data_IF_328076292979
#
_entry.id   IF_328076292979
#
_cell.length_a   1.000
_cell.length_b   1.000
_cell.length_c   1.000
_cell.angle_alpha   90.00
_cell.angle_beta   90.00
_cell.angle_gamma   90.00
#
_symmetry.space_group_name_H-M   'P 1'
#
loop_
_entity.id
_entity.type
_entity.pdbx_description
1 polymer ?
#
# COMPACT_ATOMS: atom_id res chain seq x y z
N UNK A 1 18.35 17.87 2.86
CA UNK A 1 17.82 17.86 1.41
C UNK A 1 18.97 17.15 0.34
N UNK A 2 19.78 18.02 -0.43
CA UNK A 2 20.78 17.73 -1.39
C UNK A 2 20.87 16.43 -1.55
N UNK A 3 21.85 15.81 -0.40
CA UNK A 3 22.49 14.76 -0.34
C UNK A 3 21.98 13.30 -0.77
N UNK A 4 20.32 13.45 -0.48
CA UNK A 4 19.68 12.22 -0.92
C UNK A 4 19.46 12.23 -2.66
N UNK A 5 19.61 13.29 -2.83
CA UNK A 5 18.96 13.30 -4.60
C UNK A 5 20.42 12.69 -5.19
N UNK A 6 21.50 13.43 -4.75
CA UNK A 6 22.59 13.01 -5.21
C UNK A 6 22.78 11.11 -4.95
N UNK A 7 22.42 10.31 -4.18
CA UNK A 7 22.39 9.17 -3.60
C UNK A 7 21.24 8.15 -4.55
N UNK A 8 20.32 9.24 -5.06
CA UNK A 8 19.15 8.33 -5.58
C UNK A 8 19.71 8.38 -7.02
N UNK A 9 20.60 9.09 -7.65
CA UNK A 9 20.67 9.64 -9.14
C UNK A 9 21.87 8.36 -9.22
N UNK A 10 22.53 8.75 -8.18
CA UNK A 10 23.93 7.59 -8.10
C UNK A 10 22.99 6.09 -8.23
N UNK A 11 22.39 5.57 -7.29
CA UNK A 11 21.20 4.15 -7.81
C UNK A 11 21.01 4.26 -9.01
N UNK A 12 20.43 5.18 -9.52
CA UNK A 12 19.51 5.13 -11.21
C UNK A 12 20.95 4.78 -12.16
N UNK A 13 22.20 5.26 -11.99
CA UNK A 13 22.99 5.40 -13.16
C UNK A 13 24.27 4.39 -13.11
N UNK A 14 24.68 3.97 -11.68
CA UNK A 14 25.95 3.05 -11.66
C UNK A 14 25.30 1.89 -12.01
N UNK A 15 26.58 1.22 -12.13
CA UNK A 15 26.26 -0.50 -12.85
C UNK A 15 25.95 -1.47 -11.42
N UNK A 16 25.13 -2.37 -11.77
CA UNK A 16 24.62 -3.43 -10.81
C UNK A 16 25.67 -3.73 -9.64
N UNK A 17 26.82 -3.79 -9.69
CA UNK A 17 27.61 -4.08 -8.83
C UNK A 17 27.62 -3.24 -7.20
N UNK A 18 27.73 -2.01 -8.23
CA UNK A 18 28.19 -0.55 -7.42
C UNK A 18 26.90 -0.52 -6.86
N UNK A 19 25.53 -0.54 -7.25
CA UNK A 19 24.07 -0.25 -6.68
C UNK A 19 24.27 -1.46 -5.71
N UNK A 20 24.20 -2.40 -5.27
CA UNK A 20 24.57 -3.32 -4.36
C UNK A 20 25.37 -3.14 -3.33
N UNK A 21 26.72 -2.62 -3.43
CA UNK A 21 27.68 -2.79 -2.94
C UNK A 21 26.73 -1.34 -1.95
N UNK A 22 26.67 0.35 -2.43
CA UNK A 22 25.52 1.20 -2.30
C UNK A 22 24.67 1.09 -0.84
N UNK A 23 23.57 -0.12 -1.76
CA UNK A 23 22.15 -0.30 -0.52
C UNK A 23 22.73 -1.26 -0.07
N UNK A 24 23.84 -1.82 0.30
CA UNK A 24 24.18 -2.19 1.58
C UNK A 24 24.45 -1.46 2.78
N UNK A 25 25.35 -0.22 2.45
CA UNK A 25 25.53 0.39 3.35
C UNK A 25 24.41 1.15 4.15
N UNK A 26 23.33 0.87 3.79
CA UNK A 26 21.67 1.03 4.59
C UNK A 26 21.42 -0.23 5.66
N UNK A 27 22.27 -1.24 5.72
CA UNK A 27 22.08 -2.14 6.71
C UNK A 27 22.14 -1.83 8.25
N UNK A 28 21.12 -2.15 9.05
CA UNK A 28 21.06 -1.70 10.44
C UNK A 28 20.29 -0.12 10.33
N UNK A 29 20.27 0.58 9.37
CA UNK A 29 19.60 1.75 9.76
C UNK A 29 18.11 1.86 8.66
N UNK A 30 17.49 0.76 7.89
CA UNK A 30 16.87 0.54 7.21
C UNK A 30 15.66 1.67 7.64
N UNK A 31 14.74 1.20 8.48
CA UNK A 31 13.38 1.51 9.54
C UNK A 31 13.72 3.16 10.36
N UNK A 32 15.47 3.46 10.05
CA UNK A 32 15.22 4.98 10.29
C UNK A 32 15.13 5.54 9.38
N UNK A 33 16.17 5.05 8.15
CA UNK A 33 15.48 5.86 6.67
C UNK A 33 13.96 5.79 5.80
N UNK A 34 13.44 5.24 6.24
CA UNK A 34 12.04 4.99 6.13
C UNK A 34 10.95 6.08 6.76
N UNK A 35 11.38 6.22 8.02
CA UNK A 35 10.93 7.36 8.63
C UNK A 35 11.35 8.97 8.55
N UNK A 36 12.78 8.96 8.10
CA UNK A 36 13.34 10.27 7.71
C UNK A 36 12.62 10.60 6.41
N UNK A 37 12.28 12.04 6.44
CA UNK A 37 11.32 13.03 5.52
C UNK A 37 12.25 12.81 4.01
N UNK A 38 14.06 12.36 4.02
CA UNK A 38 14.82 12.50 2.90
C UNK A 38 15.05 10.70 2.51
N UNK A 39 15.49 10.34 3.22
CA UNK A 39 15.93 8.63 3.97
C UNK A 39 15.03 7.65 3.02
N UNK A 40 13.27 8.15 3.58
CA UNK A 40 12.78 7.40 2.28
C UNK A 40 12.82 7.36 0.85
N UNK A 41 13.14 8.04 0.34
CA UNK A 41 13.02 8.34 -0.97
C UNK A 41 14.35 7.89 -1.22
N UNK A 42 15.39 7.40 -0.51
CA UNK A 42 16.71 6.28 -0.83
C UNK A 42 15.91 4.93 -1.04
N UNK A 43 15.16 4.79 0.02
CA UNK A 43 14.57 3.35 0.44
C UNK A 43 13.51 2.67 -1.00
N UNK A 44 12.98 4.09 -1.32
CA UNK A 44 12.26 3.76 -2.56
C UNK A 44 13.00 3.44 -3.75
N UNK A 45 13.95 3.98 -3.79
CA UNK A 45 15.05 4.05 -5.37
C UNK A 45 15.84 2.77 -4.85
N UNK A 46 15.96 1.88 -3.79
CA UNK A 46 16.61 0.91 -3.73
C UNK A 46 15.66 0.08 -4.20
N UNK A 47 14.47 0.26 -3.82
CA UNK A 47 13.40 -0.65 -4.24
C UNK A 47 13.09 -0.97 -5.66
N UNK A 48 12.94 0.12 -6.59
CA UNK A 48 12.74 0.51 -7.51
C UNK A 48 14.17 0.17 -8.68
N UNK A 49 15.25 -0.15 -7.97
CA UNK A 49 16.39 0.18 -9.11
C UNK A 49 17.13 -1.37 -9.01
N UNK A 50 17.11 -1.91 -7.62
CA UNK A 50 17.81 -2.63 -7.47
C UNK A 50 16.88 -4.00 -7.65
N UNK A 51 17.76 -5.49 -8.01
CA UNK A 51 17.17 -6.73 -8.13
C UNK A 51 16.34 -7.22 -6.49
N UNK A 52 15.17 -7.88 -6.34
CA UNK A 52 14.20 -8.53 -5.11
C UNK A 52 15.67 -8.79 -3.92
N UNK A 53 16.60 -9.86 -5.15
CA UNK A 53 16.89 -10.89 -4.28
C UNK A 53 18.42 -9.74 -3.59
N UNK A 54 18.96 -8.98 -3.91
CA UNK A 54 19.38 -8.14 -3.35
C UNK A 54 19.46 -7.10 -2.31
N UNK A 55 18.27 -6.91 -2.54
CA UNK A 55 17.12 -6.26 -0.87
C UNK A 55 16.95 -6.67 -0.16
N UNK A 56 16.86 -7.95 -0.21
CA UNK A 56 16.10 -8.90 0.95
C UNK A 56 15.89 -8.53 2.46
N UNK A 57 17.30 -7.91 2.88
CA UNK A 57 17.40 -7.08 4.19
C UNK A 57 16.47 -6.28 4.35
N UNK A 58 16.39 -5.08 3.54
CA UNK A 58 15.24 -4.09 3.71
C UNK A 58 14.06 -4.55 3.70
N UNK A 59 13.58 -5.39 2.64
CA UNK A 59 11.91 -5.94 2.29
C UNK A 59 11.51 -6.63 3.75
N UNK A 60 12.90 -7.78 4.39
CA UNK A 60 11.96 -8.43 5.61
C UNK A 60 11.92 -7.67 6.45
N UNK A 61 13.17 -6.18 6.92
CA UNK A 61 12.53 -5.06 7.72
C UNK A 61 11.25 -4.65 7.89
N UNK A 62 10.55 -4.84 7.09
CA UNK A 62 9.16 -4.11 6.95
C UNK A 62 8.01 -5.50 7.32
N UNK A 63 8.41 -6.49 7.51
CA UNK A 63 7.61 -7.84 7.35
C UNK A 63 7.10 -7.74 9.52
N UNK A 64 5.67 -7.69 9.67
CA UNK A 64 5.12 -7.31 10.80
C UNK A 64 5.14 -5.91 10.96
N UNK A 65 5.47 -5.06 10.58
CA UNK A 65 5.40 -3.72 10.23
C UNK A 65 4.48 -2.60 9.20
N UNK A 66 3.57 -3.78 8.58
CA UNK A 66 3.37 -3.16 6.91
C UNK A 66 1.61 -2.35 7.22
N UNK A 67 1.37 -2.95 8.22
CA UNK A 67 -0.01 -1.99 8.61
C UNK A 67 0.55 -0.38 9.48
N UNK A 68 1.50 -0.17 10.18
CA UNK A 68 2.43 0.55 11.23
C UNK A 68 2.95 1.60 9.83
N UNK A 69 3.60 1.57 8.67
CA UNK A 69 4.07 1.55 7.88
C UNK A 69 3.20 2.22 6.81
N UNK A 70 2.52 1.60 6.12
CA UNK A 70 1.32 1.76 5.76
C UNK A 70 0.47 2.70 6.01
N UNK A 71 0.32 3.63 7.53
CA UNK A 71 -0.41 4.46 8.26
C UNK A 71 0.92 5.59 8.27
N UNK A 72 2.07 5.77 7.95
CA UNK A 72 3.26 6.49 8.09
C UNK A 72 3.18 7.67 6.40
N UNK A 73 3.18 8.28 6.70
CA UNK A 73 3.70 9.71 5.86
C UNK A 73 4.68 9.59 4.38
N UNK A 74 5.89 9.17 5.02
CA UNK A 74 6.76 8.30 4.57
C UNK A 74 6.32 6.80 3.98
N UNK A 75 5.86 6.00 4.82
CA UNK A 75 6.58 4.73 4.79
C UNK A 75 5.36 3.98 3.91
N UNK A 76 3.80 4.54 3.91
CA UNK A 76 2.76 4.07 2.79
C UNK A 76 3.33 4.38 1.19
N UNK A 77 4.62 5.34 0.68
CA UNK A 77 5.04 5.17 0.07
C UNK A 77 5.74 3.77 -0.61
N UNK A 78 6.64 3.82 0.57
CA UNK A 78 7.71 2.73 0.30
C UNK A 78 7.01 1.71 0.43
N UNK A 79 6.05 0.89 1.36
CA UNK A 79 4.72 -0.16 0.79
C UNK A 79 4.54 -0.16 -0.34
N UNK A 80 4.20 1.05 -1.13
CA UNK A 80 3.48 0.67 -2.39
C UNK A 80 4.47 0.13 -3.35
N UNK A 81 5.93 0.80 -2.94
CA UNK A 81 7.39 0.50 -3.89
C UNK A 81 7.12 -1.08 -4.09
N UNK A 82 7.03 -1.44 -2.63
CA UNK A 82 7.33 -3.13 -2.72
C UNK A 82 5.98 -3.54 -3.30
N UNK A 83 4.76 -3.43 -3.25
CA UNK A 83 3.54 -3.92 -4.19
C UNK A 83 4.20 -4.18 -5.80
N UNK A 84 4.84 -2.73 -6.35
CA UNK A 84 5.10 -2.30 -7.25
C UNK A 84 5.83 -3.35 -8.16
N UNK A 85 7.22 -3.22 -7.45
CA UNK A 85 8.38 -3.41 -7.79
C UNK A 85 8.58 -4.91 -7.15
N UNK A 86 8.69 -5.29 -6.09
CA UNK A 86 9.16 -7.04 -5.57
C UNK A 86 8.18 -7.70 -6.35
N UNK A 87 8.66 -8.52 -6.43
CA UNK A 87 7.77 -10.06 -7.32
C UNK A 87 7.77 -11.46 -6.60
N UNK A 88 8.94 -11.83 -5.97
CA UNK A 88 8.81 -12.53 -4.92
C UNK A 88 7.62 -13.03 -4.32
N UNK A 89 7.16 -14.31 -4.31
CA UNK A 89 5.72 -14.72 -4.07
C UNK A 89 5.81 -14.26 -2.40
N UNK A 90 6.70 -14.90 -2.02
CA UNK A 90 6.82 -14.84 -0.24
C UNK A 90 6.62 -13.71 0.30
N UNK A 91 7.38 -12.64 -0.38
CA UNK A 91 7.39 -11.39 -0.03
C UNK A 91 6.10 -11.02 -0.50
N UNK A 92 5.48 -11.06 -1.28
CA UNK A 92 4.61 -10.37 -1.66
C UNK A 92 2.82 -11.10 -1.11
N UNK A 93 3.12 -12.23 -0.81
CA UNK A 93 2.01 -12.74 0.10
C UNK A 93 2.14 -12.24 1.86
N UNK A 94 3.21 -11.62 2.70
CA UNK A 94 3.61 -11.44 3.35
C UNK A 94 3.08 -9.95 3.68
N UNK A 95 3.17 -9.20 2.46
CA UNK A 95 2.50 -7.49 2.54
C UNK A 95 1.01 -7.85 2.15
N UNK A 96 1.03 -8.60 1.56
CA UNK A 96 -1.13 -8.47 0.85
C UNK A 96 -1.71 -9.30 2.58
N UNK A 97 -1.17 -10.23 2.97
CA UNK A 97 -1.70 -10.52 4.00
C UNK A 97 -1.76 -9.87 4.96
N UNK A 98 -1.26 -8.92 5.64
CA UNK A 98 -1.00 -7.96 6.23
C UNK A 98 -1.55 -6.48 6.26
N UNK A 99 -2.24 -6.14 5.21
CA UNK A 99 -3.03 -5.16 4.53
C UNK A 99 -4.51 -5.61 4.26
N UNK A 100 -4.70 -6.50 3.91
CA UNK A 100 -6.15 -7.23 3.38
C UNK A 100 -6.67 -7.67 5.09
N UNK A 101 -5.98 -8.05 6.39
CA UNK A 101 -6.02 -7.84 7.47
C UNK A 101 -6.55 -6.89 8.14
N UNK A 102 -6.64 -5.99 7.29
CA UNK A 102 -6.47 -4.48 8.01
C UNK A 102 -6.74 -3.41 6.91
N UNK A 103 -8.11 -4.15 5.94
CA UNK A 103 -8.46 -3.10 4.78
C UNK A 103 -9.35 -2.24 5.74
N UNK A 104 -9.97 -2.18 6.36
CA UNK A 104 -10.90 -0.92 7.44
C UNK A 104 -10.09 0.05 8.05
N UNK A 105 -9.21 -0.43 8.91
CA UNK A 105 -8.53 0.13 9.89
C UNK A 105 -7.42 1.56 8.17
N UNK A 106 -7.25 1.05 7.01
CA UNK A 106 -5.87 1.62 6.05
C UNK A 106 -7.34 2.39 5.28
N UNK A 107 -8.13 1.62 5.19
CA UNK A 107 -8.99 2.91 4.12
C UNK A 107 -9.69 3.99 4.67
N UNK A 108 -9.44 4.35 6.06
CA UNK A 108 -9.67 5.10 6.86
C UNK A 108 -8.87 6.50 7.53
N UNK A 109 -7.50 5.63 6.81
CA UNK A 109 -6.29 6.28 7.60
C UNK A 109 -6.05 7.64 6.32
N UNK A 110 -5.58 8.48 6.99
CA UNK A 110 -4.98 9.46 5.31
C UNK A 110 -3.69 9.45 4.98
N UNK A 111 -3.29 8.06 5.44
CA UNK A 111 -1.99 7.65 4.06
C UNK A 111 -2.31 6.24 3.91
N UNK A 112 -3.05 5.43 4.62
CA UNK A 112 -3.07 4.18 4.23
C UNK A 112 -4.31 3.84 3.48
N UNK A 113 -5.27 5.06 2.72
CA UNK A 113 -5.87 4.64 2.13
C UNK A 113 -5.52 4.71 0.81
N UNK A 114 -4.13 5.07 0.57
CA UNK A 114 -3.87 5.45 -0.56
C UNK A 114 -3.10 3.45 -0.78
N UNK A 115 -2.69 2.95 0.10
CA UNK A 115 -1.94 1.72 -0.12
C UNK A 115 -3.32 0.71 -0.35
N UNK A 116 -4.45 0.88 -0.01
CA UNK A 116 -5.77 0.52 -0.40
C UNK A 116 -6.45 0.43 -1.51
N UNK A 117 -6.37 1.59 -2.15
CA UNK A 117 -6.39 1.92 -3.49
C UNK A 117 -5.62 1.64 -4.35
N UNK A 118 -4.54 1.70 -4.15
CA UNK A 118 -3.14 1.01 -4.87
C UNK A 118 -3.28 -0.66 -5.39
N UNK A 119 -4.01 -1.39 -4.29
CA UNK A 119 -4.22 -2.50 -4.13
C UNK A 119 -5.79 -3.24 -5.11
N UNK A 120 -6.22 -2.20 -5.18
CA UNK A 120 -7.36 -1.92 -5.90
C UNK A 120 -7.83 -1.88 -7.16
N UNK A 121 -6.48 -0.96 -7.55
CA UNK A 121 -6.43 -0.55 -8.78
C UNK A 121 -5.19 -1.81 -9.78
N UNK A 122 -4.03 -2.45 -8.86
CA UNK A 122 -3.40 -2.94 -9.30
C UNK A 122 -2.98 -3.88 -8.98
N UNK A 123 -3.48 -4.61 -7.31
CA UNK A 123 -3.76 -6.37 -7.30
C UNK A 123 -4.83 -6.92 -7.70
N UNK A 124 -4.45 -8.31 -7.77
CA UNK A 124 -5.21 -9.24 -8.28
C UNK A 124 -6.66 -9.22 -7.80
N UNK A 125 -7.47 -10.03 -8.78
CA UNK A 125 -8.93 -10.30 -8.69
C UNK A 125 -9.30 -10.44 -7.29
N UNK A 126 -8.65 -11.28 -6.69
CA UNK A 126 -9.53 -11.74 -5.91
C UNK A 126 -8.97 -11.24 -4.47
N UNK A 127 -7.75 -10.16 -4.54
CA UNK A 127 -7.33 -9.31 -3.39
C UNK A 127 -8.43 -8.25 -3.75
N UNK A 128 -8.90 -7.86 -4.71
CA UNK A 128 -9.81 -6.56 -4.82
C UNK A 128 -10.73 -7.37 -4.10
N UNK A 129 -11.53 -8.25 -4.52
CA UNK A 129 -12.64 -8.84 -4.25
C UNK A 129 -12.95 -8.99 -2.49
N UNK A 130 -11.30 -9.14 -2.15
CA UNK A 130 -11.58 -9.54 -0.61
C UNK A 130 -11.73 -7.96 -0.07
N UNK A 131 -10.92 -7.12 -0.22
CA UNK A 131 -11.45 -5.48 0.00
C UNK A 131 -13.11 -5.17 -0.03
N UNK A 132 -13.04 -5.41 -1.45
CA UNK A 132 -14.79 -4.84 -1.71
C UNK A 132 -16.04 -5.95 -0.66
N UNK A 133 -15.42 -7.03 -0.50
CA UNK A 133 -16.41 -8.23 0.95
C UNK A 133 -16.21 -7.19 2.25
N UNK A 134 -14.80 -6.86 2.72
CA UNK A 134 -14.68 -6.14 3.99
C UNK A 134 -15.57 -4.87 4.08
N UNK A 135 -15.18 -3.97 3.18
CA UNK A 135 -16.00 -2.92 3.50
C UNK A 135 -17.51 -2.65 2.67
N UNK A 136 -18.17 -3.86 2.06
CA UNK A 136 -19.63 -4.27 2.48
C UNK A 136 -20.19 -4.10 3.50
N UNK A 137 -21.22 -3.62 3.42
CA UNK A 137 -22.52 -3.41 4.73
C UNK A 137 -21.97 -1.72 5.46
N UNK A 138 -20.76 -1.31 5.56
CA UNK A 138 -20.29 -0.07 5.92
C UNK A 138 -20.20 1.33 4.42
N UNK A 139 -20.51 0.72 3.22
CA UNK A 139 -20.08 1.73 2.34
C UNK A 139 -20.74 2.87 2.37
N UNK A 140 -22.20 2.96 3.07
CA UNK A 140 -22.75 4.37 3.07
C UNK A 140 -22.04 5.18 4.24
N UNK A 141 -21.75 4.40 5.48
CA UNK A 141 -20.62 5.09 6.22
C UNK A 141 -19.08 5.93 5.89
N UNK A 142 -18.64 4.70 5.05
CA UNK A 142 -17.17 5.00 4.26
C UNK A 142 -17.20 5.98 3.63
N UNK A 143 -18.05 6.34 3.04
CA UNK A 143 -18.83 7.33 1.57
C UNK A 143 -18.63 8.78 2.37
N UNK A 144 -19.41 9.13 3.47
CA UNK A 144 -19.28 10.03 4.12
C UNK A 144 -17.44 10.40 4.80
N UNK A 145 -16.66 9.87 5.05
CA UNK A 145 -15.43 9.52 5.72
C UNK A 145 -14.42 10.16 4.58
N UNK A 146 -13.80 11.34 5.35
CA UNK A 146 -12.71 11.88 4.10
C UNK A 146 -11.97 11.08 3.17
N UNK A 147 -11.40 10.23 4.02
CA UNK A 147 -10.39 9.24 3.27
C UNK A 147 -10.96 8.06 2.73
N UNK A 148 -12.08 7.64 3.65
CA UNK A 148 -12.53 5.98 3.22
C UNK A 148 -13.57 5.76 1.86
N UNK A 149 -14.03 7.60 1.55
CA UNK A 149 -14.79 7.96 0.07
C UNK A 149 -14.21 7.48 -0.92
N UNK A 150 -12.96 7.67 -0.88
CA UNK A 150 -11.69 7.90 -1.81
C UNK A 150 -11.64 5.96 -2.19
N UNK A 151 -11.52 5.37 -1.69
CA UNK A 151 -11.70 3.86 -1.21
C UNK A 151 -13.33 2.93 -2.42
N UNK A 152 -14.11 3.33 -1.32
CA UNK A 152 -15.23 3.29 -2.28
C UNK A 152 -15.46 3.57 -3.25
N UNK A 153 -15.16 4.82 -3.91
CA UNK A 153 -15.13 4.81 -5.50
C UNK A 153 -14.19 4.28 -6.33
N UNK A 154 -13.07 3.85 -5.84
CA UNK A 154 -11.67 2.62 -6.35
C UNK A 154 -12.68 1.26 -5.92
N UNK A 155 -13.50 0.80 -4.98
CA UNK A 155 -14.45 0.09 -4.90
C UNK A 155 -15.29 -0.52 -6.32
N UNK A 156 -15.92 1.16 -6.55
CA UNK A 156 -17.16 1.22 -7.50
C UNK A 156 -15.79 0.74 -8.88
N UNK A 157 -15.15 1.54 -9.30
CA UNK A 157 -14.52 1.68 -10.49
C UNK A 157 -13.78 0.03 -10.79
N UNK A 158 -13.21 -0.06 -10.16
CA UNK A 158 -12.43 -1.86 -10.20
C UNK A 158 -12.97 -2.96 -9.48
N UNK A 159 -14.55 -2.75 -9.20
CA UNK A 159 -15.08 -4.16 -8.49
C UNK A 159 -15.83 -4.72 -9.90
N UNK A 160 -16.17 -5.90 -9.84
CA UNK A 160 -16.92 -6.91 -10.59
C UNK A 160 -18.46 -6.48 -10.69
N UNK A 161 -19.11 -6.39 -11.51
CA UNK A 161 -20.30 -6.19 -11.91
C UNK A 161 -21.38 -6.85 -10.65
N UNK A 162 -21.14 -8.14 -10.10
CA UNK A 162 -22.18 -8.17 -9.42
C UNK A 162 -21.40 -7.26 -7.69
N UNK A 163 -20.58 -7.57 -7.68
CA UNK A 163 -19.65 -6.52 -6.38
C UNK A 163 -20.42 -5.19 -6.31
N UNK A 164 -20.36 -3.80 -8.10
CA UNK A 164 -20.33 -3.20 -8.17
C UNK A 164 -22.32 -2.85 -7.50
N UNK A 165 -22.99 -3.89 -8.18
CA UNK A 165 -24.45 -3.86 -7.78
C UNK A 165 -25.04 -4.33 -5.91
N UNK A 166 -24.21 -4.91 -5.71
CA UNK A 166 -24.03 -5.21 -3.89
C UNK A 166 -23.84 -3.60 -3.58
N UNK A 167 -22.54 -2.92 -3.69
CA UNK A 167 -22.18 -1.96 -3.09
C UNK A 167 -23.35 -0.48 -3.35
N UNK A 168 -24.32 -0.24 -4.66
CA UNK A 168 -24.83 0.20 -5.15
C UNK A 168 -26.41 -0.20 -4.49
N UNK A 169 -26.76 -1.21 -4.36
CA UNK A 169 -28.18 -1.71 -3.62
C UNK A 169 -27.80 -1.07 -1.72
N UNK A 170 -26.37 -1.20 -1.57
CA UNK A 170 -26.73 -0.76 -0.17
C UNK A 170 -26.74 0.34 -0.12
N UNK A 171 -26.26 1.50 -1.08
CA UNK A 171 -26.42 2.92 -1.30
C UNK A 171 -27.60 3.46 -1.32
N UNK A 172 -28.59 2.54 -2.15
CA UNK A 172 -30.09 2.76 -2.34
C UNK A 172 -31.07 2.17 -0.52
N UNK A 173 -29.99 1.49 0.05
CA UNK A 173 -30.96 1.15 0.85
C UNK A 173 -31.88 -0.22 0.77
N UNK A 174 -31.31 -0.60 -0.06
CA UNK A 174 -32.23 -2.35 -0.19
C UNK A 174 -31.60 -3.46 0.52
N UNK A 175 -31.57 -2.79 1.61
CA UNK A 175 -31.02 -3.98 2.93
C UNK A 175 -31.67 -4.09 3.62
N UNK A 176 -32.96 -4.81 3.81
CA UNK A 176 -34.27 -4.91 4.76
C UNK A 176 -34.07 -4.33 6.52
N UNK A 177 -32.72 -3.64 6.78
CA UNK A 177 -33.05 -2.24 7.39
C UNK A 177 -32.96 -1.53 7.17
N UNK A 178 -34.19 -0.89 6.89
CA UNK A 178 -34.91 0.43 6.72
C UNK A 178 -35.14 1.18 8.39
N UNK A 179 -33.80 1.71 8.70
CA UNK A 179 -33.86 2.76 9.34
C UNK A 179 -33.49 3.93 9.28
N UNK A 180 -35.00 4.54 9.00
CA UNK A 180 -35.09 6.06 8.21
C UNK A 180 -33.77 7.15 8.84
N UNK A 181 -32.68 7.70 8.22
CA UNK A 181 -32.08 8.83 8.45
C UNK A 181 -33.07 9.69 9.13
N UNK A 182 -32.88 9.65 10.52
CA UNK A 182 -33.04 11.13 11.36
C UNK A 182 -32.33 12.25 11.79
#
# INVERSE_FOLDING_TARGET
MYGCRVIQKAIEVVDLDQKINMVHELDGSVMRCVRDQNGNHVIQKCIECVPEENIQFIVSTFFDQVVTLSTHPYGCRVIQRILEHCKDPKTQSKVMDEILGSVSLLAQDQYGNYVVQHVLGHGKPHERSIIIKELAGKIVQMSQQKFASNVVEKCLTFGGPAERQLLVNEMLGSTDENEPLQ
#
